data_IF_387315303861
#
_entry.id   IF_387315303861
#
_cell.length_a   1.000
_cell.length_b   1.000
_cell.length_c   1.000
_cell.angle_alpha   90.00
_cell.angle_beta   90.00
_cell.angle_gamma   90.00
#
_symmetry.space_group_name_H-M   'P 1'
#
loop_
_entity.id
_entity.type
_entity.pdbx_description
1 polymer ?
#
# COMPACT_ATOMS: atom_id res chain seq x y z
N UNK A 1 16.59 -23.98 -29.82
CA UNK A 1 15.24 -23.88 -28.93
C UNK A 1 15.32 -23.57 -27.38
N UNK A 2 14.88 -22.09 -26.80
CA UNK A 2 15.38 -21.73 -25.32
C UNK A 2 14.20 -23.05 -25.02
N UNK A 3 14.33 -23.59 -23.41
CA UNK A 3 13.05 -24.27 -22.96
C UNK A 3 12.43 -23.36 -22.51
N UNK A 4 11.01 -23.83 -21.49
CA UNK A 4 9.84 -22.29 -21.21
C UNK A 4 10.80 -22.15 -20.14
N UNK A 5 11.65 -22.76 -19.46
CA UNK A 5 12.06 -22.30 -18.03
C UNK A 5 13.53 -21.46 -18.39
N UNK A 6 13.93 -21.08 -19.35
CA UNK A 6 15.18 -20.11 -19.87
C UNK A 6 14.42 -19.23 -19.69
N UNK A 7 13.35 -19.01 -20.53
CA UNK A 7 12.47 -17.63 -20.70
C UNK A 7 12.02 -16.99 -19.52
N UNK A 8 11.48 -18.07 -18.50
CA UNK A 8 11.05 -17.57 -17.08
C UNK A 8 12.13 -16.91 -16.16
N UNK A 9 13.40 -17.61 -16.60
CA UNK A 9 14.34 -17.09 -15.88
C UNK A 9 14.63 -15.81 -16.22
N UNK A 10 14.95 -15.85 -17.54
CA UNK A 10 14.96 -14.04 -18.54
C UNK A 10 14.10 -13.39 -17.65
N UNK A 11 13.03 -13.78 -17.87
CA UNK A 11 11.91 -12.63 -17.18
C UNK A 11 11.97 -12.35 -15.45
N UNK A 12 12.31 -13.23 -14.97
CA UNK A 12 12.93 -12.84 -13.23
C UNK A 12 14.43 -12.09 -13.55
N UNK A 13 15.79 -12.37 -13.94
CA UNK A 13 16.05 -11.23 -14.31
C UNK A 13 16.11 -9.88 -14.54
N UNK A 14 15.21 -9.76 -15.20
CA UNK A 14 14.24 -8.37 -15.95
C UNK A 14 13.82 -7.90 -14.50
N UNK A 15 13.05 -8.32 -14.14
CA UNK A 15 12.22 -7.82 -12.82
C UNK A 15 13.46 -7.83 -11.43
N UNK A 16 14.58 -8.29 -11.34
CA UNK A 16 15.54 -8.50 -10.10
C UNK A 16 16.37 -6.71 -10.79
N UNK A 17 16.79 -6.53 -12.00
CA UNK A 17 16.65 -5.34 -12.67
C UNK A 17 15.89 -4.21 -12.75
N UNK A 18 15.05 -4.42 -12.73
CA UNK A 18 14.19 -3.01 -13.05
C UNK A 18 13.82 -3.02 -11.30
N UNK A 19 13.91 -3.62 -10.44
CA UNK A 19 13.27 -3.41 -8.87
C UNK A 19 14.56 -3.50 -8.03
N UNK A 20 16.09 -3.34 -8.14
CA UNK A 20 17.11 -2.95 -8.16
C UNK A 20 16.98 -3.08 -6.26
N UNK A 21 16.91 -4.62 -6.15
CA UNK A 21 16.69 -4.83 -4.60
C UNK A 21 18.07 -5.64 -4.02
N UNK A 22 18.56 -6.06 -5.22
CA UNK A 22 19.89 -7.07 -4.99
C UNK A 22 19.36 -8.58 -5.46
N UNK A 23 19.93 -9.36 -4.66
CA UNK A 23 19.95 -11.33 -5.79
C UNK A 23 18.70 -11.67 -4.96
N UNK A 24 17.72 -11.54 -6.00
CA UNK A 24 16.67 -12.34 -5.27
C UNK A 24 16.62 -14.17 -4.31
N UNK A 25 18.10 -14.19 -3.71
CA UNK A 25 18.38 -15.73 -3.46
C UNK A 25 18.11 -14.90 -2.04
N UNK A 26 18.13 -13.87 -1.91
CA UNK A 26 18.48 -12.89 -0.47
C UNK A 26 17.21 -12.60 -0.28
N UNK A 27 15.66 -12.54 -1.28
CA UNK A 27 14.41 -11.56 -0.45
C UNK A 27 13.89 -12.64 0.18
N UNK A 28 13.31 -11.59 0.93
CA UNK A 28 12.61 -12.20 1.62
C UNK A 28 11.07 -11.96 1.79
N UNK A 29 10.00 -12.56 2.88
CA UNK A 29 8.58 -12.37 2.41
C UNK A 29 8.05 -11.10 2.25
N UNK A 30 8.87 -9.73 3.01
CA UNK A 30 8.35 -8.48 2.30
C UNK A 30 9.05 -7.78 1.17
N UNK A 31 9.97 -8.93 0.69
CA UNK A 31 10.39 -8.71 -0.57
C UNK A 31 9.57 -8.76 -1.81
N UNK A 32 8.61 -10.12 -1.95
CA UNK A 32 7.79 -10.53 -2.38
C UNK A 32 6.70 -9.66 -2.50
N UNK A 33 6.21 -9.09 -1.55
CA UNK A 33 5.10 -8.55 -1.02
C UNK A 33 4.95 -6.61 -1.77
N UNK A 34 6.38 -6.25 -1.33
CA UNK A 34 7.07 -4.81 -2.11
C UNK A 34 6.16 -5.38 -3.44
N UNK A 35 7.37 -6.79 -4.14
CA UNK A 35 6.84 -6.68 -5.65
C UNK A 35 5.66 -6.68 -6.09
N UNK A 36 4.78 -7.77 -5.28
CA UNK A 36 3.03 -7.85 -5.47
C UNK A 36 2.43 -6.19 -5.33
N UNK A 37 2.80 -5.39 -4.48
CA UNK A 37 2.41 -4.21 -4.53
C UNK A 37 3.21 -3.35 -6.03
N UNK A 38 4.08 -3.20 -6.30
CA UNK A 38 4.81 -2.56 -7.75
C UNK A 38 4.57 -3.25 -8.89
N UNK A 39 3.87 -4.48 -8.55
CA UNK A 39 3.44 -5.25 -9.96
C UNK A 39 2.06 -4.32 -9.93
N UNK A 40 1.42 -4.61 -9.03
CA UNK A 40 -0.20 -4.04 -8.92
C UNK A 40 0.00 -2.79 -9.15
N UNK A 41 0.90 -1.45 -8.77
CA UNK A 41 0.53 -0.38 -9.26
C UNK A 41 1.27 -0.09 -10.57
N UNK A 42 2.02 -0.57 -11.50
CA UNK A 42 2.00 -0.95 -12.77
C UNK A 42 1.96 -1.30 -14.21
N UNK A 43 0.86 -2.62 -13.23
CA UNK A 43 -0.32 -3.47 -14.18
C UNK A 43 -1.12 -3.38 -13.91
N UNK A 44 -2.24 -2.85 -12.73
CA UNK A 44 -3.41 -3.27 -11.88
C UNK A 44 -3.74 -4.60 -12.24
N UNK A 45 -2.90 -5.53 -12.18
CA UNK A 45 -2.96 -7.18 -11.78
C UNK A 45 -2.33 -7.29 -10.40
N UNK A 46 -3.45 -7.91 -9.71
CA UNK A 46 -2.69 -8.34 -8.19
C UNK A 46 -2.10 -9.55 -8.49
N UNK A 47 -1.16 -10.10 -8.57
CA UNK A 47 0.14 -11.13 -8.36
C UNK A 47 0.42 -11.23 -6.81
N UNK A 48 -0.39 -11.95 -5.74
CA UNK A 48 -0.02 -12.81 -4.21
C UNK A 48 1.47 -12.78 -4.30
N UNK A 49 1.77 -12.65 -3.20
CA UNK A 49 3.54 -12.76 -2.77
C UNK A 49 3.63 -14.55 -2.67
N UNK A 50 2.34 -15.32 -2.34
CA UNK A 50 2.60 -16.75 -2.54
C UNK A 50 2.75 -16.65 -4.07
N UNK A 51 2.00 -16.64 -5.06
CA UNK A 51 2.35 -16.80 -6.08
C UNK A 51 3.94 -16.45 -6.78
N UNK A 52 4.58 -14.90 -6.24
CA UNK A 52 5.22 -14.65 -6.61
C UNK A 52 6.34 -15.81 -6.21
N UNK A 53 6.90 -15.93 -4.92
CA UNK A 53 7.29 -17.03 -4.19
C UNK A 53 7.87 -18.61 -4.99
N UNK A 54 6.37 -18.76 -5.55
CA UNK A 54 6.25 -19.93 -6.81
C UNK A 54 7.48 -19.83 -7.97
N UNK A 55 6.86 -18.64 -8.51
CA UNK A 55 7.98 -18.57 -9.76
C UNK A 55 9.21 -18.07 -9.51
N UNK A 56 9.71 -18.01 -8.18
CA UNK A 56 11.07 -17.79 -7.76
C UNK A 56 11.39 -19.01 -7.04
N UNK A 57 11.09 -19.97 -7.12
CA UNK A 57 11.43 -20.88 -6.80
C UNK A 57 11.66 -21.35 -5.17
N UNK A 58 10.82 -20.27 -4.08
CA UNK A 58 11.11 -19.92 -2.81
C UNK A 58 10.00 -21.26 -2.21
N UNK A 59 9.22 -22.02 -3.23
CA UNK A 59 8.11 -22.36 -2.44
C UNK A 59 7.83 -23.59 -3.69
N UNK A 60 7.82 -24.95 -2.95
CA UNK A 60 7.55 -26.40 -4.34
C UNK A 60 6.52 -25.73 -4.71
N UNK A 61 6.05 -25.88 -5.78
CA UNK A 61 4.97 -26.18 -7.00
C UNK A 61 5.03 -26.38 -7.85
N UNK A 62 3.99 -27.62 -7.89
CA UNK A 62 4.15 -29.01 -9.18
C UNK A 62 3.15 -28.44 -10.18
N UNK A 63 2.96 -27.10 -10.65
CA UNK A 63 2.21 -26.97 -11.91
C UNK A 63 2.64 -25.69 -12.74
N UNK A 64 2.75 -25.58 -13.75
CA UNK A 64 3.47 -24.15 -14.23
C UNK A 64 2.59 -23.22 -14.31
N UNK A 65 3.00 -21.93 -14.50
CA UNK A 65 2.12 -20.68 -13.83
C UNK A 65 1.24 -20.31 -15.03
N UNK A 66 0.55 -20.01 -14.06
CA UNK A 66 -0.84 -19.35 -15.67
C UNK A 66 -0.87 -18.44 -16.44
N UNK A 67 -0.88 -18.28 -17.82
CA UNK A 67 -0.51 -17.54 -18.72
C UNK A 67 -1.23 -15.70 -18.54
N UNK A 68 -2.41 -15.92 -17.37
CA UNK A 68 -2.55 -14.54 -16.97
C UNK A 68 -1.54 -14.30 -16.13
N UNK A 69 -0.93 -15.03 -15.19
CA UNK A 69 0.60 -14.73 -14.32
C UNK A 69 1.55 -14.25 -15.15
N UNK A 70 1.79 -15.09 -16.21
CA UNK A 70 3.32 -15.33 -17.11
C UNK A 70 2.97 -13.42 -17.88
N UNK A 71 1.92 -13.09 -18.42
CA UNK A 71 1.37 -12.24 -19.13
C UNK A 71 1.72 -10.74 -17.93
N UNK A 72 1.16 -10.69 -16.87
CA UNK A 72 1.44 -9.93 -15.95
C UNK A 72 3.22 -9.53 -15.40
N UNK A 73 3.59 -10.29 -15.04
CA UNK A 73 5.19 -10.57 -15.03
C UNK A 73 5.74 -9.86 -16.65
N UNK A 74 5.41 -10.02 -18.05
CA UNK A 74 5.75 -9.42 -18.86
C UNK A 74 5.67 -7.92 -18.99
N UNK A 75 4.44 -7.63 -19.10
CA UNK A 75 4.04 -6.26 -18.75
C UNK A 75 4.73 -5.71 -17.41
N UNK A 76 4.83 -6.32 -16.56
CA UNK A 76 5.66 -5.58 -15.78
C UNK A 76 7.13 -5.29 -15.87
N UNK A 77 8.20 -6.22 -17.24
CA UNK A 77 8.77 -5.30 -17.73
C UNK A 77 9.08 -4.55 -18.94
N UNK A 78 8.21 -4.17 -19.15
CA UNK A 78 7.69 -3.75 -20.59
C UNK A 78 7.41 -4.34 -21.62
N UNK A 79 6.92 -5.02 -21.47
CA UNK A 79 6.42 -6.19 -22.87
C UNK A 79 5.37 -6.07 -23.21
N UNK A 80 4.19 -5.95 -23.86
CA UNK A 80 2.61 -6.09 -24.17
C UNK A 80 2.17 -7.57 -23.51
N UNK A 81 2.75 -8.40 -23.56
CA UNK A 81 2.37 -9.83 -23.32
C UNK A 81 3.63 -10.83 -23.29
N UNK A 82 3.66 -12.10 -22.38
CA UNK A 82 4.38 -12.90 -22.48
C UNK A 82 4.58 -13.20 -23.87
N UNK A 83 4.16 -13.40 -24.84
CA UNK A 83 4.74 -13.60 -26.16
C UNK A 83 5.62 -12.64 -26.77
N UNK A 84 5.18 -11.72 -26.62
CA UNK A 84 6.32 -10.49 -27.05
C UNK A 84 7.68 -10.60 -25.92
N UNK A 85 7.70 -10.97 -24.71
CA UNK A 85 9.18 -11.31 -23.91
C UNK A 85 9.56 -12.76 -24.76
N UNK A 86 8.48 -13.17 -25.58
CA UNK A 86 9.39 -14.68 -25.76
C UNK A 86 9.97 -14.76 -27.04
N UNK A 87 9.76 -13.41 -27.89
CA UNK A 87 11.28 -12.78 -29.48
C UNK A 87 12.23 -12.68 -28.90
N UNK A 88 13.01 -13.22 -29.44
CA UNK A 88 14.96 -13.54 -29.43
C UNK A 88 15.27 -12.07 -29.49
N UNK A 89 15.73 -11.41 -28.69
CA UNK A 89 16.68 -10.34 -29.10
C UNK A 89 17.18 -10.41 -30.35
N UNK A 90 17.48 -9.56 -31.57
CA UNK A 90 18.21 -8.76 -32.12
C UNK A 90 19.58 -9.32 -32.15
N UNK A 91 20.72 -9.89 -32.48
CA UNK A 91 21.98 -9.76 -32.34
C UNK A 91 22.88 -8.54 -32.47
N UNK A 92 23.58 -8.17 -31.50
CA UNK A 92 24.81 -7.73 -31.57
C UNK A 92 25.92 -8.59 -30.90
N UNK A 93 26.29 -8.84 -32.01
CA UNK A 93 27.82 -8.57 -32.42
C UNK A 93 28.81 -9.28 -31.11
N UNK A 94 29.49 -11.07 -31.31
CA UNK A 94 30.37 -11.53 -31.17
C UNK A 94 31.69 -11.44 -29.86
N UNK A 95 31.80 -11.83 -29.04
CA UNK A 95 33.19 -12.69 -28.87
C UNK A 95 33.05 -13.49 -28.01
N UNK A 96 33.79 -14.43 -28.18
CA UNK A 96 33.95 -15.75 -28.08
C UNK A 96 33.97 -16.77 -26.57
N UNK A 97 32.76 -17.49 -26.72
CA UNK A 97 33.47 -18.45 -25.10
C UNK A 97 33.98 -19.20 -25.29
N UNK A 98 34.89 -20.29 -24.21
CA UNK A 98 36.19 -21.01 -24.89
C UNK A 98 35.19 -22.37 -24.51
N UNK A 99 35.59 -23.53 -24.80
CA UNK A 99 35.07 -24.91 -24.69
C UNK A 99 35.58 -25.98 -22.77
N UNK A 100 34.14 -25.97 -22.57
CA UNK A 100 34.19 -26.95 -21.81
C UNK A 100 33.80 -28.45 -22.33
N UNK A 101 33.94 -29.92 -21.49
CA UNK A 101 34.19 -30.98 -22.39
C UNK A 101 32.18 -30.99 -21.74
N UNK A 102 31.98 -32.41 -22.94
CA UNK A 102 30.88 -33.23 -23.34
C UNK A 102 30.69 -33.82 -21.61
N UNK A 103 29.44 -34.32 -21.29
CA UNK A 103 28.68 -35.46 -20.12
C UNK A 103 28.73 -36.42 -21.02
N UNK A 104 29.25 -37.52 -20.30
CA UNK A 104 28.48 -38.68 -21.21
C UNK A 104 27.04 -39.22 -21.22
N UNK A 105 26.91 -39.98 -21.73
CA UNK A 105 25.07 -40.79 -22.04
C UNK A 105 24.76 -41.40 -20.28
N UNK A 106 23.79 -41.55 -20.56
CA UNK A 106 23.06 -42.04 -19.08
C UNK A 106 22.84 -43.55 -19.34
N UNK A 107 23.17 -44.38 -17.98
CA UNK A 107 22.85 -45.63 -17.50
C UNK A 107 21.99 -46.05 -17.04
N UNK A 108 21.29 -46.94 -17.40
CA UNK A 108 19.46 -47.65 -17.08
C UNK A 108 19.54 -47.59 -15.56
N UNK A 109 18.75 -46.68 -14.80
CA UNK A 109 17.83 -47.04 -13.48
C UNK A 109 17.20 -48.29 -12.99
N UNK A 110 17.97 -49.23 -12.39
CA UNK A 110 17.15 -50.20 -11.41
C UNK A 110 16.48 -49.92 -10.38
N UNK A 111 14.96 -50.06 -10.32
CA UNK A 111 14.09 -49.88 -9.10
C UNK A 111 14.70 -50.42 -7.60
N UNK A 112 14.91 -49.42 -6.77
CA UNK A 112 15.41 -50.38 -5.34
C UNK A 112 13.46 -50.25 -4.69
N UNK A 113 13.77 -52.27 -3.80
CA UNK A 113 12.41 -52.47 -3.64
C UNK A 113 12.74 -51.79 -2.25
N UNK A 114 11.49 -50.81 -2.07
CA UNK A 114 11.21 -50.51 -0.25
C UNK A 114 10.60 -50.83 0.57
N UNK A 115 11.77 -51.57 1.41
CA UNK A 115 11.42 -52.60 2.64
C UNK A 115 12.88 -52.77 2.99
N UNK A 116 13.52 -51.96 3.53
CA UNK A 116 14.53 -52.22 4.11
C UNK A 116 15.03 -50.83 5.02
N UNK A 117 14.57 -50.57 6.19
CA UNK A 117 15.30 -49.60 7.47
C UNK A 117 13.80 -49.24 8.37
N UNK A 118 12.93 -49.91 8.64
CA UNK A 118 11.75 -48.62 9.90
C UNK A 118 12.20 -48.22 10.57
N UNK A 119 13.43 -48.73 10.84
CA UNK A 119 14.57 -47.52 12.12
C UNK A 119 14.38 -46.43 12.05
N UNK A 120 15.00 -46.03 10.62
CA UNK A 120 15.43 -44.86 10.33
C UNK A 120 14.09 -43.72 9.85
N UNK A 121 12.87 -44.51 9.86
CA UNK A 121 11.45 -43.80 9.74
C UNK A 121 11.40 -42.96 11.34
N UNK A 122 11.36 -44.50 12.45
CA UNK A 122 11.49 -44.41 13.79
C UNK A 122 12.16 -43.58 14.56
N UNK A 123 13.28 -43.16 13.97
CA UNK A 123 14.86 -41.95 14.20
C UNK A 123 14.43 -40.73 13.86
N UNK A 124 13.49 -40.55 12.40
CA UNK A 124 13.36 -39.26 12.11
C UNK A 124 11.73 -38.94 12.85
N UNK A 125 11.14 -39.49 13.07
CA UNK A 125 9.89 -39.57 13.69
C UNK A 125 10.17 -38.73 15.28
N UNK A 126 11.26 -39.55 15.98
CA UNK A 126 11.91 -39.34 17.04
C UNK A 126 12.45 -38.12 17.02
N UNK A 127 12.95 -37.91 15.88
CA UNK A 127 14.09 -36.24 16.01
C UNK A 127 13.08 -35.17 15.74
N UNK A 128 11.85 -35.27 15.24
CA UNK A 128 10.84 -34.77 14.76
C UNK A 128 10.28 -34.28 15.62
N UNK A 129 9.64 -35.21 16.96
CA UNK A 129 9.12 -34.90 18.13
C UNK A 129 10.15 -34.41 19.10
N UNK A 130 11.41 -34.56 19.39
CA UNK A 130 11.80 -34.12 20.35
C UNK A 130 12.60 -32.71 19.45
N UNK A 131 12.13 -32.41 18.15
CA UNK A 131 12.60 -30.92 17.75
C UNK A 131 11.06 -30.25 18.18
N UNK A 132 9.59 -30.75 18.21
CA UNK A 132 8.28 -30.08 18.46
C UNK A 132 8.73 -29.74 20.02
N UNK A 133 8.90 -30.87 20.35
CA UNK A 133 9.06 -30.66 22.07
C UNK A 133 10.23 -29.66 22.45
N UNK A 134 10.99 -29.55 22.06
CA UNK A 134 12.74 -28.59 21.95
C UNK A 134 11.51 -27.34 21.48
N UNK A 135 10.94 -27.38 20.75
CA UNK A 135 9.92 -25.97 20.21
C UNK A 135 9.19 -25.24 21.44
N UNK A 136 8.40 -25.98 21.51
CA UNK A 136 7.39 -25.94 22.51
C UNK A 136 8.04 -25.36 24.03
N UNK A 137 8.59 -25.86 24.61
CA UNK A 137 9.70 -25.45 25.62
C UNK A 137 10.45 -24.03 25.41
N UNK A 138 11.06 -23.62 24.31
CA UNK A 138 11.37 -22.61 24.08
C UNK A 138 10.53 -21.46 24.16
N UNK A 139 8.91 -21.39 24.24
CA UNK A 139 8.15 -20.59 24.95
C UNK A 139 8.15 -19.81 25.98
N UNK A 140 9.50 -19.16 26.24
CA UNK A 140 9.11 -18.36 27.69
C UNK A 140 8.00 -17.11 27.48
N UNK A 141 7.38 -17.16 28.74
CA UNK A 141 6.34 -16.26 28.44
C UNK A 141 6.84 -15.12 28.69
N UNK A 142 5.99 -13.83 27.84
CA UNK A 142 6.51 -12.66 28.08
C UNK A 142 6.49 -11.99 29.17
N UNK A 143 7.16 -11.40 29.93
CA UNK A 143 7.52 -10.91 31.53
C UNK A 143 8.14 -9.65 31.04
N UNK A 144 7.53 -8.09 31.93
CA UNK A 144 8.03 -6.82 31.59
C UNK A 144 7.90 -6.18 32.65
N UNK A 145 8.54 -5.44 33.55
CA UNK A 145 8.02 -4.25 34.46
C UNK A 145 7.12 -3.08 34.12
N UNK A 146 7.34 -2.50 34.53
CA UNK A 146 6.65 -1.02 33.89
C UNK A 146 7.12 -0.38 32.72
N UNK A 147 6.85 -0.33 31.99
CA UNK A 147 7.04 0.20 30.37
C UNK A 147 7.31 1.56 30.25
N UNK A 148 7.84 2.63 29.94
CA UNK A 148 7.76 3.94 28.99
C UNK A 148 7.46 4.22 27.96
N UNK A 149 6.89 4.75 27.02
CA UNK A 149 6.29 4.66 25.80
C UNK A 149 5.32 6.28 25.45
N UNK A 150 6.18 6.89 25.24
CA UNK A 150 5.28 8.38 24.56
C UNK A 150 6.34 9.09 23.23
N UNK A 151 5.34 9.47 22.64
CA UNK A 151 6.10 10.40 21.37
C UNK A 151 5.96 12.13 21.50
N UNK A 152 6.83 12.62 20.69
CA UNK A 152 6.67 14.03 20.50
C UNK A 152 7.47 14.45 18.91
N UNK A 153 6.55 15.28 18.40
CA UNK A 153 6.97 16.16 17.26
C UNK A 153 7.65 17.11 17.36
N UNK A 154 8.91 17.60 16.67
CA UNK A 154 9.74 18.28 17.09
C UNK A 154 9.62 19.78 16.38
N UNK A 155 8.48 19.79 15.46
CA UNK A 155 8.02 21.03 14.84
C UNK A 155 6.50 21.10 14.80
N UNK A 156 5.88 21.99 14.32
CA UNK A 156 4.84 22.02 13.43
C UNK A 156 4.93 21.98 12.36
N UNK A 157 3.66 21.66 11.29
CA UNK A 157 4.25 21.18 10.25
C UNK A 157 4.77 20.06 9.51
N UNK A 158 5.04 20.01 8.11
CA UNK A 158 6.09 19.04 7.64
C UNK A 158 7.35 19.72 6.78
N UNK A 159 7.75 18.47 6.42
CA UNK A 159 8.52 17.45 7.21
C UNK A 159 8.34 17.62 8.72
N UNK A 160 7.87 16.47 9.36
CA UNK A 160 8.06 16.69 11.09
C UNK A 160 8.71 14.96 11.47
N UNK A 161 10.13 15.59 12.40
CA UNK A 161 10.40 14.70 13.18
C UNK A 161 9.73 14.25 14.42
N UNK A 162 9.50 12.60 14.86
CA UNK A 162 8.77 12.46 15.57
C UNK A 162 9.70 11.69 16.64
N UNK A 163 10.06 12.31 17.54
CA UNK A 163 11.05 11.31 18.82
C UNK A 163 10.09 10.40 19.29
N UNK A 164 10.79 9.30 19.79
CA UNK A 164 9.98 8.50 21.16
C UNK A 164 10.41 7.96 21.92
N UNK A 165 10.12 8.38 23.08
CA UNK A 165 11.35 8.04 24.38
C UNK A 165 10.47 6.92 25.23
N UNK A 166 11.19 5.96 25.37
CA UNK A 166 10.80 4.22 25.95
C UNK A 166 11.79 4.02 26.37
N UNK A 167 10.97 3.05 27.22
CA UNK A 167 12.28 1.82 28.33
C UNK A 167 11.67 0.76 28.40
N UNK A 168 12.02 -0.07 27.58
CA UNK A 168 12.10 -1.89 27.47
C UNK A 168 13.43 -2.60 28.32
N UNK A 169 13.92 -1.83 29.31
CA UNK A 169 15.32 -2.45 29.72
C UNK A 169 14.51 -4.04 30.83
N UNK A 170 13.80 -3.40 31.55
CA UNK A 170 13.02 -4.39 33.01
C UNK A 170 12.11 -5.21 31.83
N UNK A 171 12.62 -6.27 30.83
CA UNK A 171 11.78 -7.23 29.82
C UNK A 171 12.65 -8.29 29.47
N UNK A 172 12.26 -9.58 29.46
CA UNK A 172 12.77 -10.52 28.93
C UNK A 172 12.63 -11.30 27.34
N UNK A 173 12.25 -9.84 26.68
CA UNK A 173 12.30 -9.64 25.16
C UNK A 173 13.54 -9.85 24.69
N UNK A 174 13.48 -10.73 23.08
CA UNK A 174 14.15 -10.89 22.16
C UNK A 174 14.55 -10.33 21.63
N UNK A 175 13.91 -9.34 21.30
CA UNK A 175 13.34 -8.40 20.27
C UNK A 175 12.49 -7.44 20.76
N UNK A 176 12.75 -5.78 20.34
CA UNK A 176 11.95 -4.50 20.69
C UNK A 176 11.67 -4.01 19.32
N UNK A 177 10.39 -3.57 19.30
CA UNK A 177 9.92 -2.88 17.58
C UNK A 177 8.89 -1.44 18.67
N UNK A 178 8.97 -0.34 16.93
CA UNK A 178 8.45 0.58 17.17
C UNK A 178 7.71 0.30 16.08
N UNK A 179 6.35 0.19 15.99
CA UNK A 179 5.10 0.54 14.76
C UNK A 179 4.73 2.02 14.69
N UNK A 180 5.09 2.99 13.90
CA UNK A 180 4.57 3.59 13.58
C UNK A 180 3.94 4.24 12.36
N UNK A 181 3.44 3.15 11.36
CA UNK A 181 2.42 3.12 10.92
C UNK A 181 0.94 2.16 11.14
N UNK A 182 0.17 2.15 10.03
CA UNK A 182 -0.93 1.52 10.01
C UNK A 182 -0.98 -0.05 10.03
N UNK A 183 0.56 -0.15 8.85
CA UNK A 183 1.09 -1.15 8.45
C UNK A 183 1.50 -1.86 9.25
N UNK A 184 0.93 -3.19 10.06
CA UNK A 184 1.53 -4.11 10.70
C UNK A 184 3.45 -4.29 10.92
N UNK A 185 3.19 -4.94 9.13
CA UNK A 185 4.50 -5.33 8.75
C UNK A 185 5.77 -4.03 9.21
N UNK A 186 5.54 -2.67 9.04
CA UNK A 186 5.95 -1.59 8.87
C UNK A 186 6.37 -1.16 10.30
N UNK A 187 7.23 -1.64 11.00
CA UNK A 187 7.60 -1.80 12.45
C UNK A 187 9.43 -1.62 12.22
N UNK A 188 10.01 -1.06 13.05
CA UNK A 188 11.54 -0.12 12.90
C UNK A 188 12.14 -1.27 14.37
N UNK A 189 13.06 -2.52 14.52
CA UNK A 189 13.57 -2.69 15.43
C UNK A 189 14.96 -2.41 16.23
N UNK A 190 14.33 -1.70 17.04
CA UNK A 190 14.54 -0.54 18.26
C UNK A 190 16.01 -1.50 19.17
N UNK A 191 16.72 -0.77 19.76
CA UNK A 191 17.80 -1.60 21.06
C UNK A 191 16.85 -1.58 22.17
N UNK A 192 17.29 -2.70 23.09
CA UNK A 192 16.27 -3.00 24.39
C UNK A 192 16.79 -1.77 25.71
N UNK A 193 17.70 -1.71 25.50
CA UNK A 193 18.69 -0.78 25.85
C UNK A 193 18.92 0.75 25.49
N UNK A 194 18.47 0.71 24.09
CA UNK A 194 17.76 2.62 23.77
C UNK A 194 17.00 3.12 24.58
N UNK A 195 17.03 4.28 24.27
CA UNK A 195 15.81 4.81 25.08
C UNK A 195 14.94 6.00 23.86
N UNK A 196 15.55 6.34 22.94
CA UNK A 196 15.38 7.12 22.06
C UNK A 196 14.91 6.95 20.46
N UNK A 197 14.37 6.74 19.52
CA UNK A 197 13.80 6.55 18.35
C UNK A 197 13.69 7.70 17.82
N UNK A 198 14.30 8.21 16.81
CA UNK A 198 13.29 9.19 15.82
C UNK A 198 13.10 8.76 14.33
N UNK A 199 11.64 9.46 13.46
CA UNK A 199 11.34 8.91 12.67
C UNK A 199 10.70 10.42 12.22
N UNK A 200 10.82 10.61 10.99
CA UNK A 200 10.35 11.55 9.71
C UNK A 200 9.48 11.31 8.77
N UNK A 201 8.42 12.18 9.20
CA UNK A 201 7.02 12.18 8.52
C UNK A 201 6.84 13.01 7.71
N UNK A 202 7.04 12.69 6.30
CA UNK A 202 6.39 13.48 5.53
C UNK A 202 5.14 13.76 4.78
N UNK A 203 4.24 12.83 4.96
CA UNK A 203 2.70 13.25 4.67
C UNK A 203 2.04 13.36 5.80
N UNK A 204 0.98 14.23 6.62
CA UNK A 204 0.15 14.32 7.48
C UNK A 204 -0.77 12.84 7.93
N UNK A 205 -0.82 12.48 8.42
CA UNK A 205 -1.78 11.59 9.33
C UNK A 205 -1.97 11.37 10.45
N UNK A 206 -2.64 10.48 11.23
CA UNK A 206 -3.14 9.74 11.99
C UNK A 206 -2.89 8.68 11.77
N UNK A 207 -2.04 8.19 13.48
CA UNK A 207 -1.41 6.45 13.35
C UNK A 207 -1.21 6.43 15.25
N UNK A 208 -1.45 5.29 14.92
CA UNK A 208 -1.26 4.15 16.22
C UNK A 208 0.05 3.97 16.89
N UNK A 209 1.02 4.88 17.54
CA UNK A 209 2.44 4.30 18.02
C UNK A 209 2.11 2.91 18.53
N UNK A 210 3.30 2.29 18.07
CA UNK A 210 3.10 1.14 19.19
C UNK A 210 4.38 0.97 19.25
N UNK A 211 4.85 0.65 20.93
CA UNK A 211 5.90 -0.44 21.35
C UNK A 211 5.79 -2.12 21.48
N UNK A 212 6.55 -2.88 20.50
CA UNK A 212 5.95 -3.96 20.50
C UNK A 212 7.23 -4.40 21.02
N UNK A 213 6.94 -6.29 21.99
CA UNK A 213 7.81 -6.70 22.35
C UNK A 213 7.57 -8.01 22.29
N UNK A 214 8.81 -8.64 21.33
CA UNK A 214 8.55 -9.87 20.64
C UNK A 214 7.93 -9.55 19.55
N UNK A 215 6.71 -10.31 19.75
CA UNK A 215 4.96 -10.03 18.36
C UNK A 215 4.12 -9.42 19.83
N UNK A 216 3.80 -9.26 21.07
CA UNK A 216 3.25 -8.73 21.51
C UNK A 216 3.34 -7.19 21.45
N UNK A 217 2.07 -6.56 21.39
CA UNK A 217 1.95 -4.72 21.42
C UNK A 217 1.60 -5.10 23.19
N UNK A 218 2.66 -3.85 23.62
CA UNK A 218 2.93 -3.47 24.94
C UNK A 218 2.10 -2.41 26.05
N UNK A 219 2.31 -1.11 24.61
CA UNK A 219 1.92 0.07 24.78
C UNK A 219 1.71 0.77 23.23
N UNK A 220 0.36 1.34 23.05
CA UNK A 220 0.05 2.21 22.26
C UNK A 220 -0.34 3.49 23.09
N UNK A 221 -0.51 4.65 21.86
CA UNK A 221 -0.86 6.14 22.28
C UNK A 221 -1.31 6.78 20.55
N UNK A 222 -2.27 7.17 20.55
CA UNK A 222 -2.10 8.61 18.95
C UNK A 222 -0.84 9.13 18.64
N UNK A 223 -0.84 9.63 17.73
CA UNK A 223 0.12 9.84 17.23
C UNK A 223 -0.38 11.16 16.20
N UNK A 224 -0.43 12.63 16.04
CA UNK A 224 -0.80 13.13 15.52
C UNK A 224 -0.11 13.68 14.35
N UNK A 225 0.22 13.66 12.91
CA UNK A 225 1.21 14.56 11.78
C UNK A 225 0.04 15.46 11.46
N UNK A 226 -0.08 16.41 12.25
CA UNK A 226 -1.16 18.09 11.67
C UNK A 226 -0.79 18.81 10.68
N UNK A 227 -1.50 18.71 9.65
CA UNK A 227 -1.26 20.29 8.76
C UNK A 227 -1.73 21.56 9.72
N UNK A 228 -1.43 22.40 8.49
CA UNK A 228 -1.80 23.95 9.34
C UNK A 228 -2.75 24.36 8.23
N UNK A 229 -3.84 23.90 8.41
CA UNK A 229 -5.31 24.30 7.61
C UNK A 229 -5.02 23.34 6.52
N UNK A 230 -5.02 24.05 5.59
CA UNK A 230 -5.08 22.92 4.05
C UNK A 230 -3.75 22.75 3.63
N UNK A 231 -3.14 21.47 3.32
CA UNK A 231 -1.84 21.17 2.68
C UNK A 231 -2.05 20.71 1.62
N UNK A 232 -1.29 21.37 0.26
CA UNK A 232 -1.29 20.62 -1.05
C UNK A 232 -0.19 20.29 -0.94
N UNK A 233 0.18 18.74 -1.49
CA UNK A 233 1.41 17.89 -2.23
C UNK A 233 1.29 17.56 -3.95
N UNK A 234 2.44 18.00 -4.31
CA UNK A 234 3.13 16.78 -5.67
C UNK A 234 3.30 15.74 -4.64
N UNK A 235 2.52 14.49 -5.13
CA UNK A 235 2.85 13.13 -4.25
C UNK A 235 3.88 12.51 -5.32
N UNK A 236 4.80 12.23 -4.24
CA UNK A 236 6.32 11.64 -4.56
C UNK A 236 6.51 10.22 -3.64
N UNK A 237 7.20 9.46 -4.28
CA UNK A 237 7.54 8.24 -3.18
C UNK A 237 8.97 8.59 -2.09
N UNK A 238 9.27 9.78 -2.39
CA UNK A 238 10.38 9.94 -1.15
C UNK A 238 9.93 11.45 -0.57
N UNK A 239 9.86 12.63 -1.01
CA UNK A 239 9.77 13.83 -0.40
C UNK A 239 8.78 14.40 -1.41
N UNK A 240 7.30 14.71 -1.02
CA UNK A 240 6.34 15.49 -1.90
C UNK A 240 6.98 16.82 -2.12
N UNK A 241 6.04 17.85 -3.13
CA UNK A 241 6.54 18.91 -3.29
C UNK A 241 5.11 19.41 -2.63
N UNK A 242 5.63 20.56 -1.60
CA UNK A 242 4.29 21.21 -0.22
C UNK A 242 3.95 22.58 -0.88
N UNK A 243 2.37 22.39 -0.58
CA UNK A 243 1.72 24.05 -1.23
C UNK A 243 0.89 24.26 -0.11
N UNK A 244 1.24 25.33 0.96
CA UNK A 244 0.87 25.86 2.17
C UNK A 244 -0.70 26.36 1.79
N UNK A 245 -1.39 26.36 2.74
CA UNK A 245 -2.97 26.80 2.45
C UNK A 245 -3.56 27.76 1.70
N UNK A 246 -2.21 29.13 2.32
CA UNK A 246 -2.71 30.52 1.95
C UNK A 246 -2.04 30.36 0.14
N UNK A 247 -1.34 29.71 -0.74
CA UNK A 247 -1.05 29.39 -1.92
C UNK A 247 -2.31 28.25 -3.00
N UNK A 248 -3.18 27.55 -1.66
CA UNK A 248 -3.74 26.83 -2.11
C UNK A 248 -5.23 27.60 -2.81
N UNK A 249 -5.60 28.76 -1.59
CA UNK A 249 -6.96 29.36 -1.53
C UNK A 249 -6.61 30.41 -2.47
N UNK A 250 -7.95 29.75 -3.96
CA UNK A 250 -7.81 30.29 -5.23
C UNK A 250 -9.48 30.94 -5.22
N UNK A 251 -9.88 32.34 -4.83
CA UNK A 251 -11.21 32.52 -5.22
C UNK A 251 -12.67 31.66 -4.37
N UNK A 252 -12.07 31.46 -3.12
CA UNK A 252 -12.81 30.94 -2.38
C UNK A 252 -12.72 29.39 -2.24
N UNK A 253 -11.70 28.94 -3.06
CA UNK A 253 -11.51 27.46 -3.14
C UNK A 253 -10.53 27.02 -2.98
N UNK A 254 -10.11 25.84 -2.90
CA UNK A 254 -8.97 25.08 -2.90
C UNK A 254 -8.44 24.47 -4.36
N UNK A 255 -7.27 24.97 -4.83
CA UNK A 255 -6.94 24.70 -6.05
C UNK A 255 -5.22 24.44 -5.98
N UNK A 256 -4.96 23.45 -6.97
CA UNK A 256 -3.89 23.83 -7.68
C UNK A 256 -4.06 23.64 -9.29
N UNK A 257 -3.42 24.69 -10.10
CA UNK A 257 -3.28 25.18 -11.36
C UNK A 257 -2.10 23.97 -12.21
N UNK A 258 -2.45 23.66 -13.29
CA UNK A 258 -1.08 23.62 -14.03
C UNK A 258 -0.23 24.29 -14.15
N UNK A 259 -0.27 25.71 -14.05
CA UNK A 259 0.53 26.21 -13.81
C UNK A 259 1.59 26.47 -12.27
N UNK A 260 0.83 26.06 -11.51
CA UNK A 260 1.32 25.43 -10.20
C UNK A 260 2.32 24.67 -10.41
N UNK A 261 2.30 23.67 -11.25
CA UNK A 261 2.72 22.27 -11.19
C UNK A 261 3.92 22.55 -12.48
N UNK A 262 3.49 23.33 -13.50
CA UNK A 262 4.81 23.57 -14.37
C UNK A 262 5.83 24.10 -13.87
N UNK A 263 5.04 25.23 -13.01
CA UNK A 263 6.26 25.99 -11.83
C UNK A 263 7.34 25.49 -10.98
N UNK A 264 6.94 23.68 -10.38
CA UNK A 264 7.31 23.00 -10.20
C UNK A 264 8.23 21.89 -10.66
N UNK A 265 8.60 22.33 -12.25
CA UNK A 265 9.19 21.68 -13.08
C UNK A 265 8.95 20.25 -13.74
N UNK A 266 7.49 20.22 -13.21
CA UNK A 266 6.33 19.31 -13.95
C UNK A 266 6.14 19.30 -15.45
N UNK A 267 6.81 18.24 -16.14
CA UNK A 267 6.35 17.82 -17.62
C UNK A 267 5.32 16.54 -18.15
N UNK A 268 3.91 16.86 -17.99
CA UNK A 268 2.79 16.24 -18.03
C UNK A 268 2.85 15.27 -19.11
N UNK A 269 3.86 15.45 -20.26
CA UNK A 269 3.85 14.76 -21.17
C UNK A 269 5.05 13.93 -20.73
N UNK A 270 5.87 13.44 -19.75
CA UNK A 270 6.77 12.49 -19.28
C UNK A 270 5.72 11.75 -18.25
N UNK A 271 4.50 12.34 -17.64
CA UNK A 271 4.14 11.11 -16.47
C UNK A 271 2.87 12.50 -15.80
N UNK A 272 1.51 12.39 -16.09
CA UNK A 272 0.83 12.96 -15.03
C UNK A 272 1.10 12.73 -13.42
N UNK A 273 1.46 13.69 -12.47
CA UNK A 273 1.71 13.09 -10.74
C UNK A 273 0.33 13.51 -10.54
N UNK A 274 0.52 12.58 -9.16
CA UNK A 274 -0.90 12.61 -8.56
C UNK A 274 -0.36 14.05 -7.74
N UNK A 275 -1.71 14.26 -7.73
CA UNK A 275 -1.72 15.84 -6.13
C UNK A 275 -2.88 15.21 -5.25
N UNK A 276 -2.50 15.89 -4.30
CA UNK A 276 -3.29 15.66 -2.96
C UNK A 276 -3.86 17.55 -1.95
N UNK A 277 -5.04 16.98 -1.34
CA UNK A 277 -4.96 18.27 -0.21
C UNK A 277 -5.28 17.54 0.90
N UNK A 278 -4.82 18.08 1.75
CA UNK A 278 -4.66 16.65 2.88
C UNK A 278 -5.62 18.23 4.21
N UNK A 279 -6.28 17.81 4.99
CA UNK A 279 -6.54 18.33 6.22
C UNK A 279 -6.63 17.40 7.13
N UNK A 280 -5.52 17.19 8.70
CA UNK A 280 -5.13 16.34 9.36
C UNK A 280 -5.30 17.17 10.80
N UNK A 281 -5.96 17.04 11.89
CA UNK A 281 -6.38 17.80 12.77
C UNK A 281 -7.12 16.78 13.85
N UNK A 282 -7.26 16.89 15.19
CA UNK A 282 -8.45 16.68 15.76
C UNK A 282 -9.78 17.27 14.98
N UNK A 283 -10.96 16.39 14.60
CA UNK A 283 -12.26 16.99 14.58
C UNK A 283 -13.41 16.74 15.38
N UNK A 284 -12.58 16.60 16.74
CA UNK A 284 -13.46 15.97 17.86
C UNK A 284 -14.41 14.63 17.99
N UNK A 285 -15.01 14.61 18.55
CA UNK A 285 -15.91 13.07 18.26
C UNK A 285 -17.00 12.35 17.19
N UNK A 286 -16.42 13.35 16.28
CA UNK A 286 -17.27 12.61 14.92
C UNK A 286 -17.03 11.32 14.39
N UNK A 287 -17.76 10.53 14.70
CA UNK A 287 -17.80 9.04 14.68
C UNK A 287 -17.99 8.43 12.94
N UNK A 288 -16.67 7.56 12.69
CA UNK A 288 -16.90 7.06 11.18
C UNK A 288 -18.13 6.63 11.28
N UNK A 289 -18.91 5.74 12.35
CA UNK A 289 -20.11 5.02 12.15
C UNK A 289 -21.68 5.90 11.68
N UNK A 290 -21.69 7.27 11.89
CA UNK A 290 -22.21 7.71 12.24
C UNK A 290 -21.83 9.72 11.79
N UNK A 291 -21.93 9.62 10.81
CA UNK A 291 -21.56 10.91 10.19
C UNK A 291 -22.19 11.56 8.61
N UNK A 292 -22.80 12.57 8.33
CA UNK A 292 -22.53 13.06 7.31
C UNK A 292 -21.32 14.16 6.82
N UNK A 293 -20.98 14.03 5.65
CA UNK A 293 -20.03 14.26 4.94
C UNK A 293 -20.82 14.78 3.56
N UNK A 294 -20.42 16.13 3.17
CA UNK A 294 -20.52 17.22 2.62
C UNK A 294 -19.37 17.64 1.43
N UNK A 295 -19.47 17.47 0.07
CA UNK A 295 -18.78 18.23 -0.47
C UNK A 295 -18.70 18.89 -1.74
N UNK A 296 -17.82 19.67 -2.41
CA UNK A 296 -18.24 19.94 -4.17
C UNK A 296 -16.45 19.95 -4.53
N UNK A 297 -16.53 19.59 -5.43
CA UNK A 297 -15.22 19.25 -6.35
C UNK A 297 -14.74 18.89 -8.04
N UNK A 298 -13.71 19.41 -8.52
CA UNK A 298 -13.88 19.05 -9.69
C UNK A 298 -12.00 19.19 -10.17
N UNK A 299 -12.15 17.77 -11.03
CA UNK A 299 -10.91 17.49 -11.77
C UNK A 299 -10.82 18.55 -13.02
N UNK A 300 -9.41 19.40 -13.21
CA UNK A 300 -9.45 20.00 -13.80
C UNK A 300 -8.44 19.72 -14.50
N UNK A 301 -7.53 18.21 -14.87
CA UNK A 301 -7.09 18.17 -15.89
C UNK A 301 -7.39 16.80 -16.40
N UNK A 302 -7.56 16.70 -17.59
CA UNK A 302 -8.01 15.58 -18.50
C UNK A 302 -7.24 14.97 -19.59
N UNK A 303 -6.16 14.98 -19.72
CA UNK A 303 -5.54 14.69 -20.94
C UNK A 303 -4.56 13.38 -20.55
N UNK A 304 -3.21 13.61 -21.39
CA UNK A 304 -2.53 12.25 -21.32
C UNK A 304 -3.10 11.08 -20.44
N UNK A 305 -1.92 10.82 -18.87
CA UNK A 305 -2.57 9.48 -18.58
C UNK A 305 -4.04 10.10 -17.67
N UNK A 306 -3.87 10.54 -16.97
CA UNK A 306 -5.22 11.10 -16.61
C UNK A 306 -6.09 11.75 -17.38
N UNK A 307 -6.75 10.90 -18.67
CA UNK A 307 -7.98 10.46 -19.25
C UNK A 307 -9.36 10.03 -18.40
N UNK A 308 -9.06 9.32 -17.31
CA UNK A 308 -9.94 9.06 -16.93
C UNK A 308 -10.23 9.94 -15.53
N UNK A 309 -9.56 11.26 -15.41
CA UNK A 309 -9.22 12.23 -14.37
C UNK A 309 -10.05 11.43 -13.14
N UNK A 310 -9.10 10.56 -12.06
CA UNK A 310 -9.71 10.04 -11.27
C UNK A 310 -9.32 10.79 -10.23
N UNK A 311 -10.52 11.17 -9.39
CA UNK A 311 -10.36 11.68 -8.05
C UNK A 311 -10.29 10.59 -6.93
N UNK A 312 -10.23 10.91 -5.86
CA UNK A 312 -10.18 10.16 -4.61
C UNK A 312 -10.58 10.94 -3.42
N UNK A 313 -11.78 10.91 -2.48
CA UNK A 313 -12.15 11.25 -1.38
C UNK A 313 -11.87 10.31 -0.34
N UNK A 314 -10.96 10.57 0.92
CA UNK A 314 -10.47 9.83 1.50
C UNK A 314 -10.98 10.62 3.01
N UNK A 315 -11.97 9.83 3.69
CA UNK A 315 -12.11 10.60 4.71
C UNK A 315 -11.10 9.60 6.13
N UNK A 316 -10.31 10.05 6.47
CA UNK A 316 -8.96 9.49 7.30
C UNK A 316 -9.85 9.29 8.72
N UNK A 317 -9.60 7.95 9.27
CA UNK A 317 -10.46 7.68 10.31
C UNK A 317 -8.66 7.17 11.48
N UNK A 318 -9.50 7.04 13.20
CA UNK A 318 -8.46 5.99 13.65
C UNK A 318 -8.02 4.77 13.68
N UNK A 319 -9.03 4.38 12.85
CA UNK A 319 -8.25 2.59 12.79
C UNK A 319 -8.76 2.48 11.85
N UNK A 320 -8.75 3.19 10.45
CA UNK A 320 -9.34 3.08 9.22
C UNK A 320 -9.09 3.91 8.43
N UNK A 321 -10.38 4.08 7.46
CA UNK A 321 -10.82 4.65 6.51
C UNK A 321 -11.42 4.77 5.61
N UNK A 322 -12.21 6.12 5.00
CA UNK A 322 -13.39 5.45 3.94
C UNK A 322 -13.45 5.71 2.55
N UNK A 323 -13.03 5.58 1.57
CA UNK A 323 -12.52 5.85 0.45
C UNK A 323 -13.37 6.38 -0.59
N UNK A 324 -13.68 6.98 -1.24
CA UNK A 324 -15.20 6.98 -2.07
C UNK A 324 -14.41 8.05 -3.80
N UNK A 325 -14.23 7.17 -4.49
CA UNK A 325 -13.80 7.59 -5.77
C UNK A 325 -14.71 7.83 -6.76
N UNK A 326 -13.87 9.25 -7.53
CA UNK A 326 -15.07 9.29 -9.10
C UNK A 326 -13.73 9.25 -10.38
N UNK A 327 -14.27 9.15 -11.13
CA UNK A 327 -13.78 9.27 -12.56
C UNK A 327 -15.11 9.41 -13.75
N UNK A 328 -14.28 10.45 -14.50
CA UNK A 328 -15.33 9.90 -16.29
C UNK A 328 -15.85 8.62 -16.18
N UNK A 329 -17.10 8.98 -16.33
CA UNK A 329 -18.14 7.48 -16.54
C UNK A 329 -17.68 6.37 -17.72
N UNK A 330 -16.63 6.85 -18.42
CA UNK A 330 -15.98 5.29 -19.38
C UNK A 330 -15.15 5.17 -18.09
N UNK A 331 -14.76 5.08 -17.66
CA UNK A 331 -13.41 4.88 -16.41
C UNK A 331 -14.15 4.05 -15.13
N UNK A 332 -15.33 3.70 -15.01
CA UNK A 332 -16.28 3.22 -13.70
C UNK A 332 -15.78 1.80 -13.14
N UNK A 333 -15.10 0.98 -14.43
CA UNK A 333 -14.89 -0.32 -14.00
C UNK A 333 -13.30 -0.11 -13.76
N UNK A 334 -12.37 0.88 -13.14
CA UNK A 334 -10.91 0.80 -12.63
C UNK A 334 -11.46 0.96 -10.96
N UNK A 335 -12.94 2.00 -10.61
CA UNK A 335 -12.82 2.55 -9.36
C UNK A 335 -13.10 1.36 -8.50
N UNK A 336 -12.51 1.34 -6.99
CA UNK A 336 -12.45 0.78 -6.07
C UNK A 336 -13.20 1.79 -4.89
N UNK A 337 -14.77 1.38 -4.28
CA UNK A 337 -14.49 2.27 -3.09
C UNK A 337 -14.68 1.44 -1.60
N UNK A 338 -14.16 2.10 -0.76
CA UNK A 338 -14.54 1.29 0.54
C UNK A 338 -14.81 2.07 1.40
N UNK A 339 -15.21 1.13 2.53
CA UNK A 339 -16.39 1.66 3.79
C UNK A 339 -15.34 0.85 5.32
N UNK A 340 -14.57 1.38 5.88
CA UNK A 340 -14.18 0.74 7.35
C UNK A 340 -13.29 -0.94 6.66
N UNK A 341 -12.85 -1.07 5.64
CA UNK A 341 -11.97 -1.81 4.63
C UNK A 341 -12.95 -2.83 4.31
N UNK A 342 -14.40 -2.79 4.03
CA UNK A 342 -15.11 -3.55 3.13
C UNK A 342 -14.96 -2.62 1.64
N UNK A 343 -14.09 -3.27 0.98
CA UNK A 343 -14.07 -2.83 -0.55
C UNK A 343 -15.10 -3.57 -1.67
N UNK A 344 -15.29 -2.58 -2.66
CA UNK A 344 -16.19 -2.71 -3.65
C UNK A 344 -16.07 -2.53 -5.20
N UNK A 345 -15.49 -3.18 -5.91
CA UNK A 345 -15.07 -3.26 -7.00
C UNK A 345 -15.16 -2.81 -8.40
N UNK A 346 -15.34 -1.43 -8.98
CA UNK A 346 -16.28 -1.95 -10.29
C UNK A 346 -15.86 -2.40 -11.29
N UNK A 347 -14.96 -3.58 -10.82
CA UNK A 347 -15.20 -4.70 -12.27
C UNK A 347 -15.99 -5.54 -11.48
N UNK A 348 -16.70 -6.20 -10.48
CA UNK A 348 -17.17 -6.93 -10.18
C UNK A 348 -18.62 -6.37 -10.08
N UNK A 349 -18.82 -4.80 -9.53
CA UNK A 349 -20.16 -4.31 -9.04
C UNK A 349 -20.45 -2.76 -9.75
N UNK A 350 -21.66 -2.90 -10.40
CA UNK A 350 -22.32 -1.49 -10.62
C UNK A 350 -21.43 -0.03 -9.57
N UNK A 351 -20.95 0.85 -10.11
CA UNK A 351 -20.16 1.69 -9.51
C UNK A 351 -20.56 2.58 -10.79
N UNK A 352 -21.67 2.79 -11.42
CA UNK A 352 -22.19 3.65 -12.73
C UNK A 352 -22.04 4.99 -11.97
N UNK A 353 -22.64 5.41 -10.69
CA UNK A 353 -23.10 6.62 -10.27
C UNK A 353 -21.92 7.31 -9.77
N UNK A 354 -20.78 6.84 -9.65
CA UNK A 354 -19.34 7.65 -9.66
C UNK A 354 -18.66 7.93 -10.62
N UNK A 355 -19.69 7.57 -11.93
CA UNK A 355 -18.86 8.18 -12.68
C UNK A 355 -19.70 9.90 -13.55
N UNK A 356 -18.90 10.57 -13.67
CA UNK A 356 -19.61 11.98 -13.43
C UNK A 356 -18.66 12.78 -15.04
N UNK A 357 -19.11 14.08 -14.90
CA UNK A 357 -18.93 14.98 -15.82
C UNK A 357 -18.38 16.21 -14.88
N UNK A 358 -16.54 16.33 -15.25
CA UNK A 358 -16.01 17.45 -14.53
C UNK A 358 -15.80 18.67 -14.99
N UNK A 359 -16.91 18.88 -16.29
CA UNK A 359 -17.60 19.83 -16.69
C UNK A 359 -17.79 21.33 -16.11
N UNK A 360 -18.24 21.07 -14.70
CA UNK A 360 -18.77 21.54 -13.83
C UNK A 360 -18.63 20.87 -12.08
N UNK A 361 -18.57 21.34 -11.45
CA UNK A 361 -18.61 21.01 -9.79
C UNK A 361 -19.28 19.91 -9.94
N UNK A 362 -18.92 18.83 -9.02
CA UNK A 362 -19.13 17.85 -8.53
C UNK A 362 -19.90 17.57 -7.03
N UNK A 363 -21.00 17.79 -6.80
CA UNK A 363 -21.30 17.16 -5.41
C UNK A 363 -21.56 16.23 -4.76
N UNK A 364 -21.00 15.68 -3.52
CA UNK A 364 -20.67 14.45 -3.16
C UNK A 364 -21.15 14.63 -1.90
N UNK A 365 -22.27 13.96 -1.65
CA UNK A 365 -22.89 13.92 -0.08
C UNK A 365 -22.84 12.24 0.31
N UNK A 366 -21.85 11.99 1.04
CA UNK A 366 -21.72 10.57 1.77
C UNK A 366 -22.74 10.79 3.50
N UNK A 367 -23.73 10.17 3.61
CA UNK A 367 -24.62 9.76 5.14
C UNK A 367 -23.44 8.33 5.72
N UNK A 368 -23.51 8.31 6.72
CA UNK A 368 -23.19 7.05 7.31
C UNK A 368 -24.07 7.57 8.64
N UNK A 369 -24.99 6.52 8.61
CA UNK A 369 -25.62 6.11 10.16
C UNK A 369 -26.01 4.36 10.94
N UNK A 370 -25.25 4.03 11.68
CA UNK A 370 -25.34 3.00 12.02
C UNK A 370 -24.74 1.83 11.08
N UNK A 371 -23.62 2.41 10.65
CA UNK A 371 -22.58 1.50 9.58
C UNK A 371 -23.27 1.42 8.33
N UNK A 372 -24.71 1.95 7.89
CA UNK A 372 -24.96 2.04 6.74
C UNK A 372 -24.20 3.30 5.73
N UNK A 373 -23.81 3.25 4.65
CA UNK A 373 -23.38 4.18 3.70
C UNK A 373 -24.47 4.25 2.78
N UNK A 374 -24.84 5.80 2.63
CA UNK A 374 -25.17 6.21 1.25
C UNK A 374 -24.51 7.48 0.67
N UNK A 375 -24.14 7.40 -0.49
CA UNK A 375 -23.67 8.14 -0.97
C UNK A 375 -24.21 8.83 -2.33
N UNK A 376 -24.18 10.00 -2.52
CA UNK A 376 -24.99 10.59 -3.80
C UNK A 376 -24.18 11.27 -4.69
N UNK A 377 -23.95 11.31 -5.38
CA UNK A 377 -23.82 12.08 -6.76
C UNK A 377 -24.30 12.69 -7.29
N UNK A 378 -23.77 14.16 -7.33
CA UNK A 378 -24.88 15.13 -8.03
C UNK A 378 -26.78 14.54 -7.88
N UNK A 379 -26.34 14.65 -6.00
CA UNK A 379 -28.11 14.54 -5.80
C UNK A 379 -28.79 13.05 -6.09
N UNK A 380 -28.12 12.44 -6.68
CA UNK A 380 -28.39 10.93 -6.91
C UNK A 380 -27.98 10.01 -6.47
N UNK A 381 -28.61 9.08 -5.70
CA UNK A 381 -28.14 7.86 -5.10
C UNK A 381 -27.17 7.22 -5.98
N UNK A 382 -25.86 7.05 -6.01
CA UNK A 382 -24.58 6.03 -6.10
C UNK A 382 -24.32 4.72 -5.58
N UNK A 383 -24.67 4.49 -4.26
CA UNK A 383 -24.38 3.55 -3.41
C UNK A 383 -24.85 3.40 -2.26
N UNK A 384 -25.71 2.19 -1.72
CA UNK A 384 -26.10 2.08 -0.41
C UNK A 384 -25.12 0.56 0.21
N UNK A 385 -24.83 0.88 1.47
CA UNK A 385 -24.12 -0.43 1.74
C UNK A 385 -23.67 -0.62 2.99
N UNK A 386 -23.72 -1.51 3.70
CA UNK A 386 -23.30 -1.79 5.25
C UNK A 386 -22.18 -2.18 5.14
N UNK A 387 -20.98 -1.56 6.48
CA UNK A 387 -19.87 -2.16 6.98
C UNK A 387 -20.16 -3.11 7.98
N UNK A 388 -18.87 -3.66 8.66
CA UNK A 388 -18.91 -4.53 10.13
C UNK A 388 -17.83 -3.76 10.73
N UNK A 389 -16.65 -3.34 10.56
CA UNK A 389 -15.90 -2.96 11.09
C UNK A 389 -16.10 -1.47 11.75
N UNK A 390 -15.25 -0.63 12.73
CA UNK A 390 -15.30 0.66 12.92
C UNK A 390 -14.07 1.30 12.94
N UNK A 391 -13.82 2.15 11.91
CA UNK A 391 -13.04 2.89 11.79
C UNK A 391 -12.68 4.03 12.91
N UNK A 392 -13.45 4.18 13.44
CA UNK A 392 -13.05 4.98 14.83
C UNK A 392 -13.29 6.07 14.61
N UNK A 393 -13.26 7.50 15.01
CA UNK A 393 -13.31 8.70 15.21
C UNK A 393 -12.35 9.41 14.09
N UNK A 394 -13.20 10.13 12.91
CA UNK A 394 -12.71 11.16 11.90
C UNK A 394 -12.01 11.96 12.16
N UNK A 395 -10.75 11.95 11.85
CA UNK A 395 -9.32 12.58 12.23
C UNK A 395 -9.04 13.49 11.09
N UNK A 396 -9.40 13.42 9.90
CA UNK A 396 -8.72 14.39 8.87
C UNK A 396 -9.48 14.01 7.64
N UNK A 397 -9.34 14.50 6.18
CA UNK A 397 -9.80 15.01 5.24
C UNK A 397 -8.78 14.57 4.04
N UNK A 398 -8.90 13.70 3.12
CA UNK A 398 -7.61 14.09 1.83
C UNK A 398 -8.76 13.42 0.37
N UNK A 399 -8.14 14.52 -0.18
CA UNK A 399 -8.48 14.62 -1.56
C UNK A 399 -7.06 14.53 -2.26
N UNK A 400 -7.45 13.20 -3.26
CA UNK A 400 -6.28 12.88 -4.38
C UNK A 400 -6.81 13.51 -5.50
N UNK A 401 -6.02 13.85 -6.85
CA UNK A 401 -6.64 14.13 -7.74
C UNK A 401 -5.49 13.35 -9.00
N UNK A 402 -5.89 12.55 -10.39
CA UNK A 402 -4.82 12.49 -11.24
C UNK A 402 -4.63 13.58 -11.96
N UNK A 403 -3.39 13.88 -12.00
CA UNK A 403 -3.11 15.94 -12.67
C UNK A 403 -3.94 16.89 -11.25
N UNK A 404 -4.10 18.16 -11.80
CA UNK A 404 -5.02 19.16 -11.42
C UNK A 404 -6.40 19.24 -10.81
N UNK A 405 -6.46 19.47 -9.60
CA UNK A 405 -8.15 19.79 -9.24
C UNK A 405 -8.55 20.52 -8.16
N UNK A 406 -9.96 21.39 -8.00
CA UNK A 406 -9.96 21.94 -7.21
C UNK A 406 -11.25 21.58 -6.09
N UNK A 407 -11.30 22.08 -4.82
CA UNK A 407 -12.27 21.93 -3.80
C UNK A 407 -13.16 22.89 -3.58
N UNK A 408 -14.29 23.28 -4.00
CA UNK A 408 -14.88 24.48 -3.55
C UNK A 408 -15.73 24.23 -2.08
N UNK A 409 -16.08 23.38 -1.16
CA UNK A 409 -16.24 22.82 0.08
C UNK A 409 -16.43 21.97 0.34
N UNK A 410 -16.56 21.77 2.27
CA UNK A 410 -15.91 20.23 2.47
C UNK A 410 -16.61 20.71 4.13
N UNK A 411 -17.35 19.86 4.34
CA UNK A 411 -17.71 19.74 5.83
C UNK A 411 -18.35 18.63 6.17
N UNK A 412 -18.42 18.37 7.58
CA UNK A 412 -18.63 17.09 8.02
C UNK A 412 -19.67 17.71 9.63
N UNK A 413 -21.09 16.85 9.94
CA UNK A 413 -21.78 17.00 10.46
C UNK A 413 -22.56 15.64 11.29
N UNK A 414 -22.37 15.40 12.33
CA UNK A 414 -23.62 14.45 13.10
C UNK A 414 -24.64 14.88 13.70
N UNK A 415 -25.30 15.68 13.68
CA UNK A 415 -26.13 16.65 14.17
C UNK A 415 -26.05 17.45 15.66
N UNK A 416 -25.52 17.37 16.12
CA UNK A 416 -24.24 18.12 17.09
C UNK A 416 -23.08 18.78 16.67
N UNK A 417 -22.35 18.07 16.15
CA UNK A 417 -21.12 19.07 15.66
C UNK A 417 -21.24 18.98 14.21
N UNK A 418 -20.83 20.40 13.90
CA UNK A 418 -20.67 20.87 12.82
C UNK A 418 -19.01 21.51 12.40
N UNK A 419 -18.70 20.39 11.54
CA UNK A 419 -16.77 20.61 11.08
C UNK A 419 -16.91 21.44 9.93
N UNK A 420 -16.60 22.58 10.09
CA UNK A 420 -16.79 23.38 8.33
C UNK A 420 -15.16 23.86 7.88
N UNK A 421 -14.83 22.70 7.07
CA UNK A 421 -13.44 23.04 6.28
C UNK A 421 -12.94 23.90 5.60
N UNK A 422 -13.98 24.46 4.62
CA UNK A 422 -13.69 24.70 3.36
C UNK A 422 -14.97 25.35 3.60
#
# INVERSE_FOLDING_TARGET
>A
MQTEGDKLQHCRMLIEEKVNWGDSSQWQNQDFEALSERIFSETNVSLSASTLKRIWGKVRYNSAPTATTLNTLAQFVGYENWRELRKDPVPVNDAPIQNLPAQPAPLPVARPSVWRWPWVVGTLVMLGLAGIWAFQKRNKPLHYGPLTFTSRPVSSGLPNTVLFDYDATDSNADSVFIQQSWNPKLRYRVGKDDHHYASTYFYPGYFRAKLILNDSIVKEHDLYIKTEGWLGTINRDSIPVYFPDKQLRQMGTLALTEADLTGQGIDFRQGVPSTSFHYVQPLGELSSSNFLFETELKSTFNRFEAVCQNVGIMVLCSNGMHFIPLSLKGCVGQLNLSFSGKNVSGKTSDLSGFGVDFSDWVKVRCEVKDKLAKVFVNEKLAYEGRFQDDAGKIVGLRYYFHGTGAVKSARFSDGRIKAVLL
#
